data_IF_134878703558
#
_entry.id   IF_134878703558
#
_cell.length_a   1.000
_cell.length_b   1.000
_cell.length_c   1.000
_cell.angle_alpha   90.00
_cell.angle_beta   90.00
_cell.angle_gamma   90.00
#
_symmetry.space_group_name_H-M   'P 1'
#
loop_
_entity.id
_entity.type
_entity.pdbx_description
1 polymer ?
#
# COMPACT_ATOMS: atom_id res chain seq x y z
N UNK A 1 13.65 -2.57 16.14
CA UNK A 1 13.91 -3.67 15.07
C UNK A 1 12.39 -4.42 13.93
N UNK A 2 12.01 -4.67 13.37
CA UNK A 2 11.44 -4.95 12.35
C UNK A 2 11.70 -6.76 12.20
N UNK A 3 10.48 -7.92 12.51
CA UNK A 3 10.32 -9.38 12.37
C UNK A 3 9.67 -9.64 11.43
N UNK A 4 10.00 -10.53 10.53
CA UNK A 4 9.14 -11.17 9.58
C UNK A 4 9.28 -12.46 10.01
N UNK A 5 8.39 -13.27 10.23
CA UNK A 5 8.04 -14.80 10.56
C UNK A 5 6.87 -14.90 9.77
N UNK A 6 6.24 -14.80 8.85
CA UNK A 6 5.48 -15.27 7.37
C UNK A 6 6.57 -15.58 6.88
N UNK A 7 6.36 -16.95 6.71
CA UNK A 7 7.22 -17.41 5.24
C UNK A 7 6.79 -16.93 3.83
N UNK A 8 5.85 -16.31 3.40
CA UNK A 8 5.72 -15.80 2.37
C UNK A 8 6.34 -14.43 2.31
N UNK A 9 6.25 -13.80 3.44
CA UNK A 9 6.93 -12.26 2.95
C UNK A 9 8.40 -12.56 3.46
N UNK A 10 9.25 -13.50 4.20
CA UNK A 10 10.60 -13.74 3.93
C UNK A 10 10.61 -13.75 2.51
N UNK A 11 10.06 -15.08 1.92
CA UNK A 11 10.46 -14.88 0.42
C UNK A 11 10.59 -13.82 -0.23
N UNK A 12 9.56 -12.80 -0.53
CA UNK A 12 9.60 -11.41 -0.81
C UNK A 12 10.84 -10.94 -0.48
N UNK A 13 11.10 -11.02 1.14
CA UNK A 13 12.19 -9.65 1.69
C UNK A 13 13.63 -10.16 0.75
N UNK A 14 14.00 -11.60 0.80
CA UNK A 14 15.10 -12.51 0.74
C UNK A 14 15.02 -12.12 -1.01
N UNK A 15 14.37 -12.36 -1.68
CA UNK A 15 14.21 -11.71 -3.29
C UNK A 15 14.40 -10.21 -3.77
N UNK A 16 13.68 -9.53 -2.77
CA UNK A 16 13.50 -8.06 -3.35
C UNK A 16 14.61 -7.04 -2.28
N UNK A 17 14.56 -6.80 -0.93
CA UNK A 17 15.51 -6.23 -0.10
C UNK A 17 16.78 -6.04 -0.63
N UNK A 18 17.55 -4.94 -0.69
CA UNK A 18 18.91 -4.34 -0.82
C UNK A 18 18.91 -3.34 0.02
N UNK A 19 19.87 -3.30 0.79
CA UNK A 19 20.21 -2.15 1.84
C UNK A 19 19.93 -0.40 0.65
N UNK A 20 18.79 0.25 1.70
CA UNK A 20 18.11 1.38 1.22
C UNK A 20 17.10 1.25 0.55
N UNK A 21 16.10 -0.43 0.38
CA UNK A 21 14.81 -0.08 -0.23
C UNK A 21 14.06 0.40 0.31
N UNK A 22 13.10 0.72 -0.14
CA UNK A 22 12.01 1.84 0.57
C UNK A 22 10.78 0.80 0.69
N UNK A 23 10.18 0.72 1.81
CA UNK A 23 8.79 -0.29 1.85
C UNK A 23 7.89 0.51 3.14
N UNK A 24 7.09 -0.13 2.63
CA UNK A 24 5.67 0.30 3.70
C UNK A 24 5.41 -1.26 4.37
N UNK A 25 5.36 -1.52 5.56
CA UNK A 25 4.97 -2.61 6.51
C UNK A 25 4.08 -2.49 7.12
N UNK A 26 3.12 -2.92 7.41
CA UNK A 26 2.59 -2.88 8.63
C UNK A 26 2.68 -4.53 9.37
N UNK A 27 2.39 -4.40 10.66
CA UNK A 27 2.44 -5.42 11.92
C UNK A 27 1.83 -5.11 12.98
N UNK A 28 2.10 -6.12 14.14
CA UNK A 28 1.62 -6.18 15.44
C UNK A 28 3.00 -5.26 16.32
N UNK A 29 3.15 -4.90 17.39
CA UNK A 29 4.04 -4.22 17.92
C UNK A 29 4.03 -5.09 18.90
N UNK A 30 5.21 -5.83 19.90
CA UNK A 30 5.51 -6.65 20.52
C UNK A 30 6.21 -6.49 21.27
N UNK A 31 6.55 -6.46 22.49
CA UNK A 31 7.24 -6.16 23.43
C UNK A 31 7.66 -7.21 24.41
N UNK A 32 9.35 -7.81 23.93
CA UNK A 32 10.03 -8.93 24.73
C UNK A 32 11.06 -8.97 25.93
N UNK A 33 10.63 -9.66 26.78
CA UNK A 33 12.15 -9.37 27.85
C UNK A 33 12.96 -10.17 27.53
N UNK A 34 14.20 -10.01 27.80
CA UNK A 34 15.50 -10.74 27.37
C UNK A 34 16.50 -10.36 29.03
N UNK A 35 17.36 -11.32 29.35
CA UNK A 35 18.43 -10.99 30.12
C UNK A 35 20.05 -10.56 29.51
N UNK A 36 20.35 -9.29 29.70
CA UNK A 36 22.00 -9.28 29.59
C UNK A 36 22.71 -10.15 30.16
N UNK A 37 24.22 -10.14 29.50
CA UNK A 37 25.19 -11.06 30.29
C UNK A 37 25.35 -11.07 31.56
N UNK A 38 24.84 -9.55 31.97
CA UNK A 38 25.19 -9.13 33.69
C UNK A 38 24.45 -9.76 34.55
N UNK A 39 22.81 -10.36 33.41
CA UNK A 39 21.98 -10.88 34.23
C UNK A 39 20.79 -9.75 34.75
N UNK A 40 21.00 -8.56 34.14
CA UNK A 40 20.09 -7.88 34.12
C UNK A 40 18.48 -7.53 32.73
N UNK A 41 17.58 -7.36 33.59
CA UNK A 41 16.29 -7.30 32.13
C UNK A 41 16.27 -6.45 31.29
N UNK A 42 16.00 -6.65 30.11
CA UNK A 42 15.84 -5.82 29.29
C UNK A 42 14.86 -6.00 28.07
N UNK A 43 13.72 -4.90 27.57
CA UNK A 43 12.98 -4.56 26.76
C UNK A 43 13.37 -4.43 25.59
N UNK A 44 12.66 -5.04 24.68
CA UNK A 44 12.79 -4.84 23.08
C UNK A 44 11.71 -4.96 23.21
N UNK A 45 11.01 -3.50 22.10
CA UNK A 45 10.35 -3.11 20.97
C UNK A 45 10.13 -3.73 19.67
N UNK A 46 9.50 -4.24 18.99
CA UNK A 46 9.59 -4.69 17.48
C UNK A 46 8.23 -4.63 16.95
N UNK A 47 8.52 -4.33 15.48
CA UNK A 47 7.47 -4.38 14.85
C UNK A 47 7.17 -5.88 13.88
N UNK A 48 6.19 -6.63 14.04
CA UNK A 48 6.08 -8.52 14.18
C UNK A 48 5.19 -8.43 12.86
N UNK A 49 5.98 -9.14 12.18
CA UNK A 49 4.86 -9.39 10.81
C UNK A 49 4.57 -10.68 10.87
N UNK A 50 3.30 -11.43 11.34
CA UNK A 50 2.60 -12.50 11.23
C UNK A 50 1.44 -12.61 11.50
N UNK A 51 1.15 -13.23 10.74
CA UNK A 51 -0.41 -13.94 10.61
C UNK A 51 -1.44 -12.77 9.38
N UNK A 52 -2.67 -12.74 8.99
CA UNK A 52 -3.72 -11.91 8.63
C UNK A 52 -3.62 -10.38 8.82
N UNK A 53 -2.89 -10.58 9.03
CA UNK A 53 -2.89 -8.96 9.40
C UNK A 53 -1.37 -7.86 9.01
N UNK A 54 -0.24 -8.89 8.57
CA UNK A 54 0.59 -8.66 8.09
C UNK A 54 0.74 -8.16 6.61
N UNK A 55 1.34 -7.06 6.54
CA UNK A 55 1.33 -6.07 5.32
C UNK A 55 3.22 -6.03 4.75
N UNK A 56 2.88 -6.10 3.76
CA UNK A 56 4.62 -6.09 2.98
C UNK A 56 4.74 -5.25 1.83
N UNK A 57 4.97 -4.20 1.27
CA UNK A 57 5.14 -3.22 -0.03
C UNK A 57 6.15 -2.92 -0.23
N UNK A 58 6.43 -3.03 -1.29
CA UNK A 58 7.87 -2.29 -1.76
C UNK A 58 7.64 -1.13 -2.90
N UNK A 59 8.34 0.46 -2.03
CA UNK A 59 8.09 1.46 -2.24
C UNK A 59 8.64 2.06 -3.84
N UNK A 60 9.69 1.05 -3.47
CA UNK A 60 10.98 1.24 -4.93
C UNK A 60 10.04 0.87 -6.28
N UNK A 61 9.64 2.05 -6.70
CA UNK A 61 8.85 2.05 -7.95
C UNK A 61 9.83 1.97 -9.18
N UNK A 62 9.50 1.43 -10.04
CA UNK A 62 10.13 1.89 -11.90
C UNK A 62 10.29 3.16 -11.93
N UNK A 63 11.01 3.95 -11.12
CA UNK A 63 11.85 4.93 -11.50
C UNK A 63 12.66 5.78 -11.01
N UNK A 64 13.75 5.05 -10.25
CA UNK A 64 14.90 5.39 -10.04
C UNK A 64 16.38 4.91 -10.14
N UNK A 65 15.97 4.49 -11.32
CA UNK A 65 17.07 4.03 -12.06
C UNK A 65 17.79 4.88 -13.21
N UNK A 66 17.81 6.28 -12.30
CA UNK A 66 18.63 7.65 -13.12
C UNK A 66 19.75 7.56 -13.09
N UNK A 67 20.82 6.93 -14.41
CA UNK A 67 22.19 6.65 -14.28
C UNK A 67 22.92 5.96 -15.54
N UNK A 68 21.97 6.66 -16.61
CA UNK A 68 23.25 7.07 -17.83
C UNK A 68 23.77 6.10 -18.25
N UNK A 69 23.17 5.48 -19.96
CA UNK A 69 24.13 5.55 -20.93
C UNK A 69 23.51 5.49 -22.27
N UNK A 70 23.48 6.44 -22.87
CA UNK A 70 23.37 7.13 -24.16
C UNK A 70 23.02 5.82 -24.71
N UNK A 71 21.99 6.33 -25.92
CA UNK A 71 22.20 5.17 -27.08
C UNK A 71 20.98 5.96 -27.88
N UNK A 72 21.26 6.48 -29.27
CA UNK A 72 20.94 7.27 -30.39
C UNK A 72 19.44 5.65 -31.26
N UNK A 73 18.70 6.01 -31.18
CA UNK A 73 18.03 5.41 -32.03
C UNK A 73 17.19 6.85 -33.08
N UNK A 74 17.18 6.94 -33.47
CA UNK A 74 17.05 7.84 -34.97
C UNK A 74 16.04 7.38 -35.49
N UNK A 75 14.91 8.10 -36.57
CA UNK A 75 13.98 7.54 -36.95
C UNK A 75 12.75 7.98 -36.82
N UNK A 76 12.13 9.07 -37.44
CA UNK A 76 11.93 9.36 -38.35
C UNK A 76 10.91 9.61 -39.08
N UNK A 77 10.20 10.74 -39.38
CA UNK A 77 9.08 11.58 -40.51
C UNK A 77 7.93 10.84 -39.41
N UNK A 78 6.70 11.86 -39.73
CA UNK A 78 6.15 12.48 -40.89
C UNK A 78 4.64 12.43 -40.96
N UNK A 79 4.16 13.44 -40.51
CA UNK A 79 3.31 13.87 -41.08
C UNK A 79 1.44 12.78 -41.26
N UNK A 80 0.64 13.35 -40.92
CA UNK A 80 -1.26 13.82 -40.48
C UNK A 80 -1.47 13.41 -41.86
N UNK A 81 -2.45 12.57 -41.46
CA UNK A 81 -4.26 12.93 -42.21
C UNK A 81 -5.13 11.93 -41.17
N UNK A 82 -6.15 11.85 -40.56
CA UNK A 82 -7.65 12.75 -41.23
C UNK A 82 -8.84 12.09 -41.05
N UNK A 83 -9.94 12.58 -40.13
CA UNK A 83 -11.24 11.84 -40.30
C UNK A 83 -11.56 11.80 -38.69
N UNK A 84 -12.35 12.44 -38.47
CA UNK A 84 -13.64 13.10 -38.81
C UNK A 84 -15.03 11.89 -38.34
N UNK A 85 -16.03 11.93 -37.33
CA UNK A 85 -17.06 12.20 -37.37
C UNK A 85 -17.92 10.72 -36.97
N UNK A 86 -19.23 11.09 -36.06
CA UNK A 86 -20.39 10.08 -35.76
C UNK A 86 -20.33 10.12 -34.17
N UNK A 87 -21.15 10.29 -33.49
CA UNK A 87 -22.40 10.94 -33.15
C UNK A 87 -23.80 9.86 -33.33
N UNK A 88 -23.94 9.38 -32.01
CA UNK A 88 -25.50 9.26 -31.99
C UNK A 88 -25.99 9.16 -30.90
N UNK A 89 -27.30 9.76 -30.65
CA UNK A 89 -28.39 9.69 -29.76
C UNK A 89 -28.73 8.23 -28.80
N UNK A 90 -29.09 8.83 -27.52
CA UNK A 90 -30.60 7.61 -27.14
C UNK A 90 -30.19 7.51 -25.78
N UNK A 91 -30.83 8.18 -24.57
CA UNK A 91 -32.61 8.39 -24.34
C UNK A 91 -32.45 8.03 -22.78
N UNK A 92 -32.55 9.44 -21.74
CA UNK A 92 -34.39 8.88 -21.32
C UNK A 92 -34.48 8.92 -20.29
N UNK A 93 -35.21 8.83 -19.19
CA UNK A 93 -35.81 8.32 -18.23
C UNK A 93 -35.30 7.59 -17.33
N UNK A 94 -35.81 8.58 -15.82
CA UNK A 94 -36.56 8.07 -15.13
C UNK A 94 -35.61 8.19 -13.22
N UNK A 95 -36.65 8.76 -12.80
CA UNK A 95 -36.67 8.49 -11.54
C UNK A 95 -35.78 8.61 -10.18
N UNK A 96 -35.38 10.32 -9.54
CA UNK A 96 -35.26 10.08 -8.21
C UNK A 96 -36.06 10.53 -7.53
N UNK A 97 -36.12 10.64 -6.28
CA UNK A 97 -37.07 10.61 -5.13
C UNK A 97 -38.29 9.30 -4.57
N UNK A 98 -37.55 8.87 -3.55
CA UNK A 98 -38.65 8.45 -2.56
C UNK A 98 -37.65 7.01 -1.24
N UNK A 99 -36.38 7.47 -0.97
CA UNK A 99 -36.01 6.67 -0.04
C UNK A 99 -36.46 7.60 1.31
N UNK A 100 -37.23 7.43 2.46
CA UNK A 100 -37.01 7.76 3.35
C UNK A 100 -36.23 7.60 4.69
N UNK A 101 -36.42 9.04 5.44
CA UNK A 101 -35.31 9.22 6.49
C UNK A 101 -35.74 7.92 7.62
N UNK A 102 -34.77 6.84 7.99
CA UNK A 102 -34.59 5.92 8.84
C UNK A 102 -34.75 6.88 10.22
N UNK A 103 -35.29 6.05 11.55
CA UNK A 103 -35.11 6.58 12.68
C UNK A 103 -33.67 6.55 13.35
N UNK A 104 -33.81 8.06 13.50
CA UNK A 104 -32.09 8.37 13.97
C UNK A 104 -32.26 7.54 15.35
N UNK A 105 -31.69 6.41 15.72
CA UNK A 105 -31.56 6.30 16.79
C UNK A 105 -30.32 6.66 17.57
N UNK A 106 -30.75 7.38 18.69
CA UNK A 106 -29.39 8.27 19.32
C UNK A 106 -28.67 7.59 19.98
N UNK A 107 -27.62 7.41 18.95
CA UNK A 107 -25.91 6.89 19.56
C UNK A 107 -25.08 7.82 19.21
N UNK A 108 -25.73 9.14 19.50
CA UNK A 108 -25.08 9.89 19.07
C UNK A 108 -24.12 10.50 20.57
N UNK A 109 -22.93 10.45 20.89
CA UNK A 109 -21.99 11.30 21.56
C UNK A 109 -21.28 10.54 23.23
N UNK A 110 -22.62 10.00 23.42
CA UNK A 110 -22.28 9.70 25.07
C UNK A 110 -21.74 8.40 25.32
N UNK A 111 -21.42 7.72 24.97
CA UNK A 111 -21.29 6.16 25.32
C UNK A 111 -19.86 5.57 24.50
N UNK A 112 -19.09 6.02 24.27
CA UNK A 112 -17.79 4.73 23.93
C UNK A 112 -17.22 4.48 25.23
N UNK A 113 -16.89 3.41 25.47
CA UNK A 113 -16.59 3.12 26.38
C UNK A 113 -15.01 2.78 26.29
N UNK A 114 -14.00 3.20 27.34
CA UNK A 114 -12.41 3.15 26.79
C UNK A 114 -11.98 1.53 26.78
#
# INVERSE_FOLDING_TARGET
SVAIFSEGLVRVAEQYLRKGSKVYLEGKLQTRKWQDQSGQDRYSTEVVLQGPGATFVMLDGRADGGGGAGGDYGGGGGDSYGGQDGGDYGGDSGGGSGGGPAPSNGIEDDEIPF
#
